data_IF_330310186731
#
_entry.id   IF_330310186731
#
_cell.length_a   1.000
_cell.length_b   1.000
_cell.length_c   1.000
_cell.angle_alpha   90.00
_cell.angle_beta   90.00
_cell.angle_gamma   90.00
#
_symmetry.space_group_name_H-M   'P 1'
#
loop_
_entity.id
_entity.type
_entity.pdbx_description
1 polymer ?
#
# COMPACT_ATOMS: atom_id res chain seq x y z
N UNK A 1 -0.46 -23.14 2.39
CA UNK A 1 0.87 -22.98 1.66
C UNK A 1 1.76 -24.14 2.15
N UNK A 2 2.20 -24.63 0.90
CA UNK A 2 3.23 -26.10 1.63
C UNK A 2 4.54 -25.25 1.62
N UNK A 3 5.60 -25.43 2.21
CA UNK A 3 6.68 -25.71 2.20
C UNK A 3 7.55 -26.67 1.33
N UNK A 4 7.94 -26.41 0.31
CA UNK A 4 9.30 -27.12 -0.72
C UNK A 4 10.65 -26.34 -0.09
N UNK A 5 11.52 -27.24 -0.26
CA UNK A 5 13.04 -27.28 -0.42
C UNK A 5 13.93 -27.49 -2.09
N UNK A 6 14.01 -26.63 -3.12
CA UNK A 6 14.46 -26.88 -4.20
C UNK A 6 15.99 -26.13 -3.96
N UNK A 7 16.63 -27.20 -4.52
CA UNK A 7 17.60 -26.83 -5.39
C UNK A 7 18.13 -26.07 -6.56
N UNK A 8 18.85 -24.64 -6.64
CA UNK A 8 19.18 -24.21 -7.91
C UNK A 8 20.99 -24.26 -7.90
N UNK A 9 20.89 -24.28 -9.53
CA UNK A 9 22.31 -24.00 -9.99
C UNK A 9 22.96 -22.20 -9.35
N UNK A 10 24.64 -22.35 -9.10
CA UNK A 10 24.79 -20.83 -8.50
C UNK A 10 24.20 -19.84 -9.68
N UNK A 11 24.33 -19.78 -11.03
CA UNK A 11 23.72 -18.75 -11.96
C UNK A 11 22.36 -18.15 -11.52
N UNK A 12 21.56 -19.17 -11.10
CA UNK A 12 20.05 -19.16 -11.02
C UNK A 12 20.10 -18.80 -9.59
N UNK A 13 20.59 -18.87 -8.79
CA UNK A 13 20.56 -18.49 -7.29
C UNK A 13 20.88 -16.74 -7.25
N UNK A 14 21.90 -16.68 -7.89
CA UNK A 14 22.24 -15.80 -7.74
C UNK A 14 21.64 -14.39 -8.28
N UNK A 15 20.53 -14.80 -9.56
CA UNK A 15 20.37 -13.97 -10.55
C UNK A 15 18.65 -13.63 -9.57
N UNK A 16 18.07 -14.28 -8.53
CA UNK A 16 17.22 -14.61 -7.93
C UNK A 16 17.26 -13.53 -6.56
N UNK A 17 18.63 -13.79 -6.25
CA UNK A 17 19.23 -13.03 -4.92
C UNK A 17 19.38 -11.71 -5.46
N UNK A 18 20.12 -11.75 -6.39
CA UNK A 18 19.78 -9.51 -7.33
C UNK A 18 18.79 -9.33 -7.16
N UNK A 19 18.19 -10.01 -8.21
CA UNK A 19 16.53 -9.16 -7.89
C UNK A 19 15.50 -9.43 -6.78
N UNK A 20 15.91 -9.74 -6.13
CA UNK A 20 14.99 -9.74 -4.79
C UNK A 20 15.84 -8.30 -3.95
N UNK A 21 17.14 -8.69 -3.61
CA UNK A 21 17.61 -7.47 -3.26
C UNK A 21 17.47 -6.00 -3.97
N UNK A 22 17.75 -5.79 -5.23
CA UNK A 22 16.79 -4.88 -6.05
C UNK A 22 15.40 -4.43 -6.01
N UNK A 23 14.77 -5.55 -5.78
CA UNK A 23 13.07 -5.28 -5.39
C UNK A 23 13.06 -4.75 -4.05
N UNK A 24 14.09 -4.78 -3.16
CA UNK A 24 13.78 -4.65 -1.76
C UNK A 24 12.61 -5.98 -0.72
N UNK A 25 12.77 -6.98 -2.06
CA UNK A 25 11.67 -8.26 -1.82
C UNK A 25 12.69 -9.30 -1.07
N UNK A 26 11.49 -10.29 -0.32
CA UNK A 26 12.38 -11.96 0.09
C UNK A 26 12.48 -12.40 -1.21
N UNK A 27 13.67 -13.28 -1.02
CA UNK A 27 13.70 -14.27 -2.39
C UNK A 27 12.68 -15.30 -2.18
N UNK A 28 11.73 -15.69 -1.31
CA UNK A 28 10.54 -16.34 -1.24
C UNK A 28 9.58 -16.11 -2.05
N UNK A 29 9.39 -14.35 -1.66
CA UNK A 29 8.17 -13.78 -2.74
C UNK A 29 9.00 -13.78 -3.73
N UNK A 30 10.02 -13.36 -4.18
CA UNK A 30 10.56 -13.45 -5.97
C UNK A 30 9.89 -14.81 -6.40
N UNK A 31 10.88 -16.05 -5.60
CA UNK A 31 10.41 -17.71 -6.41
C UNK A 31 9.08 -17.49 -6.60
N UNK A 32 8.08 -17.44 -5.78
CA UNK A 32 6.64 -17.30 -6.06
C UNK A 32 6.46 -16.63 -6.64
N UNK A 33 6.42 -15.11 -7.02
CA UNK A 33 6.11 -14.40 -8.42
C UNK A 33 6.16 -14.91 -9.70
N UNK A 34 7.26 -15.35 -9.61
CA UNK A 34 8.33 -15.82 -10.93
C UNK A 34 7.61 -17.46 -11.18
N UNK A 35 7.73 -18.14 -10.15
CA UNK A 35 6.64 -19.37 -10.45
C UNK A 35 5.37 -19.02 -10.67
N UNK A 36 4.54 -18.10 -10.09
CA UNK A 36 3.38 -17.85 -10.62
C UNK A 36 3.26 -17.60 -12.08
N UNK A 37 4.04 -16.53 -12.42
CA UNK A 37 4.17 -16.00 -13.83
C UNK A 37 4.65 -17.11 -14.52
N UNK A 38 5.03 -18.17 -14.54
CA UNK A 38 5.73 -19.21 -15.72
C UNK A 38 4.08 -20.22 -15.53
N UNK A 39 4.27 -20.55 -14.51
CA UNK A 39 2.44 -21.12 -14.49
C UNK A 39 1.62 -20.49 -14.57
N UNK A 40 0.90 -19.36 -15.47
CA UNK A 40 0.38 -18.50 -15.34
C UNK A 40 -1.24 -18.78 -14.03
N UNK A 41 -0.77 -18.77 -12.74
CA UNK A 41 -1.52 -19.30 -11.72
C UNK A 41 -1.34 -17.77 -11.01
N UNK A 42 -0.87 -16.48 -11.68
CA UNK A 42 -0.91 -15.11 -11.29
C UNK A 42 -2.36 -14.81 -10.62
N UNK A 43 -3.00 -15.14 -9.61
CA UNK A 43 -4.17 -15.08 -9.14
C UNK A 43 -4.70 -13.03 -9.48
N UNK A 44 -5.52 -12.73 -10.06
CA UNK A 44 -5.75 -11.23 -10.38
C UNK A 44 -6.26 -10.70 -8.92
N UNK A 45 -6.10 -11.67 -7.60
CA UNK A 45 -6.05 -10.96 -6.68
C UNK A 45 -4.73 -10.97 -5.59
N UNK A 46 -3.77 -11.00 -6.16
CA UNK A 46 -2.08 -10.35 -6.25
C UNK A 46 -1.99 -9.27 -7.11
N UNK A 47 -3.00 -7.99 -7.08
CA UNK A 47 -2.87 -6.71 -8.06
C UNK A 47 -1.88 -6.04 -7.62
N UNK A 48 -0.40 -5.82 -7.91
CA UNK A 48 0.45 -4.62 -7.63
C UNK A 48 -0.34 -3.44 -6.76
N UNK A 49 0.88 -3.64 -5.46
CA UNK A 49 0.58 -2.54 -4.90
C UNK A 49 0.54 -1.24 -6.33
N UNK A 50 -0.61 -0.40 -5.99
CA UNK A 50 -0.51 0.56 -7.39
C UNK A 50 0.68 1.68 -6.92
N UNK A 51 1.71 1.86 -7.58
CA UNK A 51 2.44 2.93 -7.36
C UNK A 51 1.62 4.62 -7.44
N UNK A 52 2.14 5.64 -6.83
CA UNK A 52 1.82 6.83 -7.59
C UNK A 52 1.70 6.96 -8.90
N UNK A 53 2.34 6.83 -9.60
CA UNK A 53 2.15 6.44 -10.89
C UNK A 53 1.36 5.93 -11.91
N UNK A 54 0.11 4.95 -10.88
CA UNK A 54 -0.26 4.22 -11.52
C UNK A 54 -1.72 5.23 -11.25
N UNK A 55 -1.87 6.59 -11.14
CA UNK A 55 -2.78 7.10 -10.63
C UNK A 55 -2.34 8.00 -11.47
N UNK A 56 -3.72 8.01 -12.47
CA UNK A 56 -3.93 9.31 -13.97
C UNK A 56 -4.27 10.62 -13.42
N UNK A 57 -4.58 10.27 -12.04
CA UNK A 57 -5.36 11.57 -11.68
C UNK A 57 -5.50 11.56 -10.00
N UNK A 58 -4.77 12.75 -9.54
CA UNK A 58 -5.01 12.59 -8.21
C UNK A 58 -6.17 13.69 -8.27
N UNK A 59 -7.12 13.67 -7.60
CA UNK A 59 -7.91 15.02 -7.64
C UNK A 59 -8.06 15.12 -6.14
N UNK A 60 -7.51 16.82 -5.90
CA UNK A 60 -8.02 17.38 -4.65
C UNK A 60 -9.07 17.47 -4.74
N UNK A 61 -10.13 17.17 -3.82
CA UNK A 61 -11.25 17.30 -3.45
C UNK A 61 -11.43 18.72 -2.83
N UNK A 62 -11.52 19.76 -3.39
CA UNK A 62 -11.80 21.14 -2.49
C UNK A 62 -12.99 21.18 -1.73
N UNK A 63 -12.72 21.49 -0.97
CA UNK A 63 -13.90 21.46 0.45
C UNK A 63 -13.98 22.92 0.53
N UNK A 64 -15.22 23.14 0.01
CA UNK A 64 -15.13 24.59 -0.14
C UNK A 64 -15.49 25.54 0.96
N UNK A 65 -14.80 25.01 2.44
CA UNK A 65 -14.42 25.91 3.19
C UNK A 65 -13.24 24.91 4.03
N UNK A 66 -11.56 25.40 4.04
CA UNK A 66 -11.10 25.41 5.20
C UNK A 66 -10.68 26.37 5.26
N UNK A 67 -10.57 26.34 7.04
CA UNK A 67 -9.99 28.02 7.71
C UNK A 67 -8.78 28.32 7.13
N UNK A 68 -8.31 29.32 6.45
CA UNK A 68 -7.15 29.81 6.31
C UNK A 68 -6.44 29.62 7.19
N UNK A 69 -5.40 28.78 7.65
CA UNK A 69 -3.72 28.82 7.88
C UNK A 69 -3.45 27.61 8.60
N UNK A 70 -4.20 26.56 8.34
CA UNK A 70 -3.55 25.00 9.05
C UNK A 70 -3.15 23.70 8.12
N UNK A 71 -2.10 23.64 8.15
CA UNK A 71 -2.62 22.37 7.17
C UNK A 71 -3.04 21.02 8.26
N UNK A 72 -3.83 20.78 7.18
CA UNK A 72 -4.76 19.42 7.90
C UNK A 72 -3.60 18.06 8.11
N UNK A 73 -3.31 18.04 7.41
CA UNK A 73 -1.92 17.04 6.98
C UNK A 73 -1.16 16.57 8.35
N UNK A 74 -1.16 17.89 9.02
CA UNK A 74 0.17 17.84 10.39
C UNK A 74 -0.57 17.61 11.53
N UNK A 75 -1.77 17.83 11.97
CA UNK A 75 -2.70 18.07 12.84
C UNK A 75 -4.24 17.01 12.81
N UNK A 76 -4.15 16.16 12.30
CA UNK A 76 -5.00 15.41 12.20
C UNK A 76 -6.15 14.78 13.27
N UNK A 77 -5.39 14.64 14.30
CA UNK A 77 -5.54 14.35 15.23
C UNK A 77 -6.31 15.32 16.17
N UNK A 78 -6.04 16.59 16.01
CA UNK A 78 -6.50 17.70 16.71
C UNK A 78 -8.14 18.17 16.04
N UNK A 79 -7.71 17.88 14.45
CA UNK A 79 -9.01 18.32 14.34
C UNK A 79 -10.09 16.89 14.16
N UNK A 80 -9.43 16.16 14.02
CA UNK A 80 -10.62 15.10 14.42
C UNK A 80 -11.30 14.96 15.76
N UNK A 81 -10.81 15.66 16.82
CA UNK A 81 -11.42 15.68 18.01
C UNK A 81 -12.30 17.12 17.65
N UNK A 82 -12.05 17.94 17.51
CA UNK A 82 -12.32 19.48 17.20
C UNK A 82 -13.76 19.23 16.61
N UNK A 83 -13.46 18.34 15.46
CA UNK A 83 -14.83 17.95 14.25
C UNK A 83 -15.81 16.84 15.21
N UNK A 84 -15.66 16.03 16.54
CA UNK A 84 -15.98 15.43 17.47
C UNK A 84 -17.17 16.34 18.60
N UNK A 85 -16.12 16.82 18.82
CA UNK A 85 -16.77 18.04 19.54
C UNK A 85 -17.47 19.47 19.41
N UNK A 86 -17.38 19.79 18.23
CA UNK A 86 -18.64 20.56 17.12
C UNK A 86 -19.90 19.69 17.12
N UNK A 87 -19.38 19.06 16.77
CA UNK A 87 -20.53 17.68 16.64
C UNK A 87 -21.48 17.11 17.49
N UNK A 88 -20.94 17.23 19.05
CA UNK A 88 -21.70 16.93 20.19
C UNK A 88 -22.38 17.71 21.06
N UNK A 89 -23.07 18.89 20.49
CA UNK A 89 -23.62 19.51 21.29
C UNK A 89 -25.13 19.90 20.37
N UNK A 90 -25.59 18.60 19.61
CA UNK A 90 -26.89 19.18 19.06
C UNK A 90 -27.68 17.77 19.49
N UNK A 91 -27.34 16.96 20.79
CA UNK A 91 -28.06 15.72 21.51
C UNK A 91 -27.85 16.01 23.35
N UNK A 92 -28.75 16.97 23.43
CA UNK A 92 -28.70 17.61 24.61
C UNK A 92 -30.03 18.81 25.05
N UNK A 93 -31.42 18.02 24.35
CA UNK A 93 -32.47 19.21 24.94
C UNK A 93 -34.15 18.83 24.19
N UNK A 94 -34.67 17.78 25.67
CA UNK A 94 -35.61 17.23 25.21
C UNK A 94 -36.12 18.21 26.35
#
# INVERSE_FOLDING_TARGET
MRRTQIQLDDATYEAVRRRAYERGRSMASVVRETLSEAFGTASPSQKPQRTIEDFTFVGMGVDPQPPEDLPVSVDHDKWLAEAIASRGDESDET
#
